data_IF_149039934686
#
_entry.id   IF_149039934686
#
_cell.length_a   1.000
_cell.length_b   1.000
_cell.length_c   1.000
_cell.angle_alpha   90.00
_cell.angle_beta   90.00
_cell.angle_gamma   90.00
#
_symmetry.space_group_name_H-M   'P 1'
#
loop_
_entity.id
_entity.type
_entity.pdbx_description
1 polymer ?
#
# COMPACT_ATOMS: atom_id res chain seq x y z
N UNK A 1 -5.55 8.14 8.57
CA UNK A 1 -4.49 9.56 8.37
C UNK A 1 -5.43 10.64 9.16
N UNK A 2 -5.58 12.23 9.28
CA UNK A 2 -6.26 12.98 9.60
C UNK A 2 -6.24 13.97 9.29
N UNK A 3 -6.85 15.02 8.86
CA UNK A 3 -6.96 16.72 9.15
C UNK A 3 -7.41 17.32 10.33
N UNK A 4 -6.94 18.01 10.70
CA UNK A 4 -5.54 18.97 10.25
C UNK A 4 -4.39 18.28 11.24
N UNK A 5 -4.55 17.01 11.72
CA UNK A 5 -3.26 16.28 13.09
C UNK A 5 -2.51 15.76 11.86
N UNK A 6 -1.31 15.36 12.95
CA UNK A 6 -0.66 14.09 12.63
C UNK A 6 -1.52 12.45 12.60
N UNK A 7 -2.11 12.12 11.65
CA UNK A 7 -2.51 10.58 11.51
C UNK A 7 -3.00 10.29 12.97
N UNK A 8 -3.81 9.44 13.62
CA UNK A 8 -4.05 8.78 14.56
C UNK A 8 -3.50 7.72 14.98
N UNK A 9 -3.25 6.52 13.59
CA UNK A 9 -2.43 5.10 14.36
C UNK A 9 -1.26 5.73 13.51
N UNK A 10 -1.09 5.85 12.53
CA UNK A 10 0.10 5.60 11.66
C UNK A 10 0.77 7.14 11.62
N UNK A 11 0.50 8.04 12.42
CA UNK A 11 1.14 9.46 12.58
C UNK A 11 1.14 10.19 11.36
N UNK A 12 0.70 10.28 10.32
CA UNK A 12 1.04 10.31 9.09
C UNK A 12 -0.35 11.46 8.44
N UNK A 13 -0.15 12.29 7.79
CA UNK A 13 -0.75 13.16 6.84
C UNK A 13 -1.42 12.42 5.42
N UNK A 14 -3.05 12.89 5.82
CA UNK A 14 -3.20 12.32 3.90
C UNK A 14 -2.80 12.63 2.91
N UNK A 15 -1.73 13.74 3.12
CA UNK A 15 -1.34 13.85 1.53
C UNK A 15 -0.01 12.77 1.67
N UNK A 16 0.03 12.66 2.54
CA UNK A 16 1.80 11.92 2.35
C UNK A 16 1.29 10.23 1.88
N UNK A 17 0.04 9.85 2.12
CA UNK A 17 -0.75 8.78 1.82
C UNK A 17 -0.87 9.03 0.07
N UNK A 18 -0.57 10.55 -0.37
CA UNK A 18 -1.65 10.68 -1.76
C UNK A 18 -0.40 10.80 -2.79
N UNK A 19 1.16 10.51 -2.35
CA UNK A 19 2.44 10.92 -3.17
C UNK A 19 3.30 9.52 -3.84
N UNK A 20 4.14 9.74 -4.21
CA UNK A 20 4.26 8.71 -5.14
C UNK A 20 5.49 8.05 -4.14
N UNK A 21 5.92 8.80 -3.14
CA UNK A 21 6.95 7.73 -1.65
C UNK A 21 6.04 6.88 -1.01
N UNK A 22 5.96 5.45 -1.37
CA UNK A 22 5.59 4.69 -0.78
C UNK A 22 5.52 4.26 0.18
N UNK A 23 7.01 4.76 0.51
CA UNK A 23 8.16 4.22 2.02
C UNK A 23 7.10 4.84 3.14
N UNK A 24 5.81 5.58 3.42
CA UNK A 24 5.28 6.30 4.25
C UNK A 24 3.66 5.31 4.05
N UNK A 25 3.20 4.89 3.07
CA UNK A 25 2.41 4.25 3.00
C UNK A 25 2.48 2.69 3.57
N UNK A 26 3.31 2.49 2.89
CA UNK A 26 3.89 0.81 3.24
C UNK A 26 4.10 0.77 4.52
N UNK A 27 5.05 1.66 5.28
CA UNK A 27 4.85 1.59 6.96
C UNK A 27 3.41 1.64 7.15
N UNK A 28 2.55 2.71 7.29
CA UNK A 28 1.48 2.59 7.57
C UNK A 28 0.53 0.85 7.41
N UNK A 29 0.56 0.88 5.65
CA UNK A 29 -0.14 -0.73 5.09
C UNK A 29 0.62 -1.68 6.10
N UNK A 30 1.94 -1.77 6.62
CA UNK A 30 2.24 -2.95 7.74
C UNK A 30 1.78 -2.60 9.03
N UNK A 31 1.95 -1.51 9.43
CA UNK A 31 1.15 -1.73 10.95
C UNK A 31 -0.11 -2.19 10.84
N UNK A 32 -0.82 -1.57 9.75
CA UNK A 32 -2.41 -2.28 9.14
C UNK A 32 -2.75 -3.86 9.68
N UNK A 33 -1.70 -4.16 8.82
CA UNK A 33 -1.61 -5.74 8.41
C UNK A 33 -0.99 -6.50 9.47
N UNK A 34 -0.26 -5.98 10.57
CA UNK A 34 0.25 -6.67 11.87
C UNK A 34 -0.94 -6.63 12.57
N UNK A 35 -1.46 -5.84 12.59
CA UNK A 35 -2.92 -5.38 13.99
C UNK A 35 -3.91 -6.30 13.53
N UNK A 36 -4.09 -6.26 12.32
CA UNK A 36 -4.99 -7.10 11.62
C UNK A 36 -4.76 -8.97 12.04
N UNK A 37 -3.28 -9.52 11.82
CA UNK A 37 -2.96 -10.42 12.04
C UNK A 37 -3.36 -11.24 13.22
N UNK A 38 -2.93 -9.76 14.09
CA UNK A 38 -2.92 -10.50 15.28
C UNK A 38 -4.47 -10.57 15.77
N UNK A 39 -5.46 -10.02 15.35
CA UNK A 39 -6.44 -10.07 15.80
C UNK A 39 -7.45 -11.12 14.84
N UNK A 40 -7.13 -11.37 13.58
CA UNK A 40 -8.32 -12.12 12.55
C UNK A 40 -7.38 -13.24 12.60
N UNK A 41 -6.09 -13.99 12.45
CA UNK A 41 -5.21 -14.34 11.81
C UNK A 41 -4.71 -14.36 10.36
N UNK A 42 -5.06 -13.40 10.11
CA UNK A 42 -4.60 -13.36 8.11
C UNK A 42 -4.65 -10.99 8.68
N UNK A 43 -3.56 -10.63 8.36
CA UNK A 43 -3.27 -9.21 8.23
C UNK A 43 -3.96 -8.87 7.12
N UNK A 44 -3.92 -9.29 5.98
CA UNK A 44 -5.32 -8.52 4.75
C UNK A 44 -6.79 -8.95 4.77
N UNK A 45 -7.09 -9.38 6.08
CA UNK A 45 -8.73 -8.95 6.28
C UNK A 45 -8.99 -7.31 6.66
N UNK A 46 -8.05 -6.49 6.60
CA UNK A 46 -7.89 -5.11 6.90
C UNK A 46 -8.69 -4.22 5.67
N UNK A 47 -8.35 -4.86 4.32
CA UNK A 47 -9.03 -4.26 3.56
C UNK A 47 -10.21 -5.19 2.78
N UNK A 48 -11.42 -4.46 2.37
CA UNK A 48 -12.75 -4.85 2.19
C UNK A 48 -12.79 -5.91 0.90
N UNK A 49 -11.52 -5.76 -0.01
CA UNK A 49 -11.23 -6.28 -1.52
C UNK A 49 -11.01 -7.42 -1.62
N UNK A 50 -9.74 -7.56 -0.17
CA UNK A 50 -9.13 -9.04 0.00
C UNK A 50 -9.73 -10.32 -0.45
N UNK A 51 -10.96 -10.54 0.85
CA UNK A 51 -11.80 -11.64 0.38
C UNK A 51 -12.69 -12.17 -0.60
N UNK A 52 -12.81 -11.02 -1.50
CA UNK A 52 -13.77 -11.46 -2.56
C UNK A 52 -13.08 -11.57 -3.93
N UNK A 53 -11.58 -10.83 -4.19
CA UNK A 53 -11.51 -10.88 -4.94
C UNK A 53 -9.64 -10.95 -5.18
N UNK A 54 -9.00 -11.41 -4.18
CA UNK A 54 -7.63 -11.37 -3.73
C UNK A 54 -7.31 -12.88 -3.46
N UNK A 55 -7.72 -13.12 -2.30
CA UNK A 55 -7.40 -14.37 -1.14
C UNK A 55 -7.71 -15.88 -2.07
N UNK A 56 -6.14 -16.30 -2.52
CA UNK A 56 -6.03 -17.65 -3.55
C UNK A 56 -6.40 -16.95 -4.98
N UNK A 57 -6.99 -15.76 -5.22
CA UNK A 57 -6.65 -15.48 -6.73
C UNK A 57 -5.50 -14.06 -7.38
N UNK A 58 -4.84 -14.21 -6.16
CA UNK A 58 -3.54 -13.09 -6.80
C UNK A 58 -2.55 -13.75 -7.67
N UNK A 59 -2.39 -15.01 -8.04
CA UNK A 59 -0.88 -15.50 -7.85
C UNK A 59 -0.82 -14.84 -9.75
N UNK A 60 -1.68 -14.86 -10.54
CA UNK A 60 -1.57 -14.41 -11.68
C UNK A 60 -1.14 -12.59 -11.95
N UNK A 61 -1.14 -12.02 -10.73
CA UNK A 61 -0.98 -10.45 -10.88
C UNK A 61 0.90 -10.62 -10.85
N UNK A 62 1.90 -10.93 -10.75
CA UNK A 62 3.12 -11.13 -10.91
C UNK A 62 3.92 -11.57 -12.13
N UNK A 63 2.67 -12.07 -12.61
CA UNK A 63 3.31 -13.30 -14.03
C UNK A 63 3.87 -12.29 -15.05
N UNK A 64 4.78 -12.88 -14.97
CA UNK A 64 6.43 -11.96 -15.96
C UNK A 64 6.31 -10.31 -15.66
N UNK A 65 6.54 -10.31 -14.18
CA UNK A 65 7.14 -8.87 -14.06
C UNK A 65 8.52 -9.21 -13.49
N UNK A 66 8.93 -10.59 -13.53
CA UNK A 66 10.19 -10.58 -12.58
C UNK A 66 11.15 -12.01 -13.61
N UNK A 67 10.67 -11.89 -15.13
CA UNK A 67 11.34 -12.63 -15.79
C UNK A 67 12.45 -11.51 -16.36
N UNK A 68 13.88 -12.07 -15.80
CA UNK A 68 15.06 -11.43 -16.33
C UNK A 68 14.89 -11.20 -17.57
N UNK A 69 15.34 -10.64 -18.64
CA UNK A 69 15.88 -10.41 -20.23
C UNK A 69 16.20 -11.41 -20.38
N UNK A 70 16.36 -12.59 -20.51
CA UNK A 70 17.09 -13.60 -20.57
C UNK A 70 17.96 -13.22 -22.42
N UNK A 71 17.54 -11.96 -23.26
CA UNK A 71 17.54 -12.10 -24.21
C UNK A 71 18.22 -11.04 -24.44
N UNK A 72 18.99 -9.76 -23.59
CA UNK A 72 19.76 -8.82 -23.38
C UNK A 72 21.57 -9.39 -23.69
N UNK A 73 21.39 -9.99 -24.57
CA UNK A 73 23.01 -9.76 -25.66
C UNK A 73 23.68 -7.92 -25.05
N UNK A 74 24.15 -8.13 -23.85
CA UNK A 74 25.20 -7.01 -24.03
C UNK A 74 25.76 -7.86 -22.56
N UNK A 75 26.71 -7.66 -22.75
CA UNK A 75 27.88 -8.26 -21.78
C UNK A 75 28.26 -6.64 -20.70
N UNK A 76 26.97 -6.34 -20.19
CA UNK A 76 27.48 -5.62 -19.10
C UNK A 76 27.86 -5.83 -17.43
N UNK A 77 28.80 -5.80 -17.19
CA UNK A 77 29.23 -6.65 -15.70
C UNK A 77 28.32 -6.38 -14.38
N UNK A 78 28.22 -7.03 -13.92
CA UNK A 78 27.57 -7.29 -12.81
C UNK A 78 27.94 -5.57 -12.04
N UNK A 79 27.77 -4.24 -12.75
CA UNK A 79 27.89 -3.14 -11.27
C UNK A 79 26.95 -3.37 -10.71
N UNK A 80 27.14 -3.91 -9.55
CA UNK A 80 26.47 -3.09 -7.84
C UNK A 80 25.97 -1.56 -8.85
N UNK A 81 24.37 -2.32 -8.65
CA UNK A 81 23.70 -0.66 -9.06
C UNK A 81 23.69 -0.23 -7.52
N UNK A 82 24.34 1.06 -7.73
CA UNK A 82 24.17 2.18 -6.83
C UNK A 82 22.92 2.60 -6.09
N UNK A 83 22.63 2.02 -5.19
CA UNK A 83 21.16 2.55 -4.87
C UNK A 83 20.76 3.66 -5.31
N UNK A 84 19.87 4.40 -6.25
CA UNK A 84 20.04 5.35 -6.75
C UNK A 84 19.09 6.10 -5.75
N UNK A 85 19.79 6.75 -5.15
CA UNK A 85 18.83 7.72 -3.78
C UNK A 85 17.40 8.07 -4.41
N UNK A 86 16.74 7.87 -3.33
CA UNK A 86 14.92 7.78 -3.80
C UNK A 86 15.18 9.50 -4.71
N UNK A 87 14.19 10.08 -5.46
CA UNK A 87 13.90 10.94 -5.70
C UNK A 87 13.30 11.78 -4.76
N UNK A 88 13.94 13.24 -4.52
CA UNK A 88 13.23 13.84 -3.61
C UNK A 88 12.03 14.26 -3.85
N UNK A 89 11.56 14.28 -5.23
CA UNK A 89 10.60 15.21 -5.86
C UNK A 89 9.46 13.75 -5.72
N UNK A 90 8.16 13.71 -5.46
CA UNK A 90 7.70 12.11 -5.39
C UNK A 90 6.33 13.47 -6.43
N UNK A 91 5.92 13.08 -7.65
CA UNK A 91 4.65 13.31 -8.07
C UNK A 91 3.46 12.45 -7.78
N UNK A 92 2.52 13.86 -7.41
CA UNK A 92 0.73 13.71 -6.95
C UNK A 92 0.20 13.18 -8.27
N UNK A 93 -0.04 11.85 -8.29
CA UNK A 93 -0.96 11.48 -9.50
C UNK A 93 -0.68 10.37 -10.08
N UNK A 94 0.33 9.94 -9.86
CA UNK A 94 1.28 8.63 -10.48
C UNK A 94 0.53 7.70 -10.25
N UNK A 95 -0.03 6.95 -11.34
CA UNK A 95 -0.35 5.70 -11.83
C UNK A 95 0.42 4.36 -11.89
N UNK A 96 0.91 3.49 -11.63
CA UNK A 96 1.87 2.75 -11.58
C UNK A 96 1.32 1.54 -12.57
N UNK A 97 1.87 0.86 -13.39
CA UNK A 97 1.66 -0.30 -14.09
C UNK A 97 1.84 -1.45 -13.41
N UNK A 98 1.40 -2.91 -13.81
CA UNK A 98 1.21 -4.10 -12.61
C UNK A 98 2.80 -4.21 -12.42
N UNK A 99 3.00 -4.72 -13.10
CA UNK A 99 4.74 -4.74 -13.08
C UNK A 99 5.69 -3.97 -12.43
N UNK A 100 5.19 -2.64 -12.69
CA UNK A 100 6.57 -1.91 -12.01
C UNK A 100 6.06 -2.04 -10.49
N UNK A 101 4.33 -1.59 -10.02
CA UNK A 101 4.43 -1.59 -8.87
C UNK A 101 5.15 -2.72 -7.70
N UNK A 102 4.64 -4.25 -8.77
CA UNK A 102 5.12 -5.11 -8.49
C UNK A 102 6.28 -5.35 -7.86
N UNK A 103 7.59 -4.51 -8.82
CA UNK A 103 9.11 -4.62 -8.87
C UNK A 103 9.47 -3.37 -7.52
N UNK A 104 8.77 -2.28 -7.70
CA UNK A 104 8.77 -1.48 -6.48
C UNK A 104 8.60 -2.16 -5.06
N UNK A 105 7.95 -2.74 -4.95
CA UNK A 105 7.40 -3.01 -3.96
C UNK A 105 8.38 -4.13 -3.16
N UNK A 106 8.74 -5.18 -4.32
CA UNK A 106 9.98 -6.16 -4.10
C UNK A 106 11.46 -5.63 -4.16
N UNK A 107 11.71 -4.76 -4.82
CA UNK A 107 13.38 -4.38 -4.78
C UNK A 107 13.92 -3.33 -3.97
N UNK A 108 12.54 -2.21 -3.70
CA UNK A 108 13.09 -1.08 -3.50
C UNK A 108 12.56 -0.95 -2.13
N UNK A 109 11.46 -1.63 -2.01
CA UNK A 109 10.54 -1.79 -0.22
C UNK A 109 10.92 -3.56 0.48
N UNK A 110 11.34 -4.35 -0.44
CA UNK A 110 11.84 -5.16 0.19
C UNK A 110 10.88 -5.91 0.75
N UNK A 111 9.51 -6.33 0.29
CA UNK A 111 8.49 -7.08 0.65
C UNK A 111 8.49 -8.31 0.71
N UNK A 112 8.33 -9.51 1.27
CA UNK A 112 8.32 -10.69 0.88
C UNK A 112 7.87 -11.03 -0.51
N UNK A 113 8.46 -12.01 -1.23
CA UNK A 113 7.57 -12.39 -2.59
C UNK A 113 6.29 -12.46 -2.54
N UNK A 114 6.52 -13.66 -1.93
CA UNK A 114 4.74 -14.01 -1.78
C UNK A 114 3.74 -13.21 -1.16
N UNK A 115 4.37 -12.00 -1.07
CA UNK A 115 2.98 -11.30 -0.62
C UNK A 115 2.62 -10.25 -1.74
N UNK A 116 4.12 -9.99 -2.56
CA UNK A 116 3.67 -9.23 -3.77
C UNK A 116 2.80 -9.49 -4.89
N UNK A 117 2.20 -10.53 -4.91
CA UNK A 117 0.75 -10.78 -6.15
C UNK A 117 -0.44 -10.34 -5.45
N UNK A 118 -0.31 -10.63 -4.04
CA UNK A 118 -1.52 -10.11 -2.88
C UNK A 118 -1.41 -8.51 -2.86
N UNK A 119 -0.40 -8.20 -2.63
CA UNK A 119 -0.79 -6.49 -2.56
C UNK A 119 -0.80 -5.69 -3.63
N UNK A 120 -0.19 -6.25 -4.83
CA UNK A 120 -0.70 -5.74 -6.04
C UNK A 120 -2.16 -5.88 -6.65
N UNK A 121 -2.59 -7.11 -6.14
CA UNK A 121 -4.39 -7.34 -6.32
C UNK A 121 -4.91 -6.34 -5.37
N UNK A 122 -4.53 -6.17 -4.08
CA UNK A 122 -5.39 -5.16 -3.46
C UNK A 122 -5.14 -3.86 -3.86
N UNK A 123 -4.00 -3.11 -4.60
CA UNK A 123 -3.82 -1.70 -4.90
C UNK A 123 -4.61 -1.47 -6.35
N UNK A 124 -4.35 -2.79 -6.59
CA UNK A 124 -5.57 -2.77 -8.49
C UNK A 124 -6.90 -2.44 -7.98
N UNK A 125 -7.66 -3.19 -7.00
CA UNK A 125 -8.97 -2.70 -6.54
C UNK A 125 -9.35 -1.84 -5.74
N UNK A 126 -8.24 -1.20 -4.75
CA UNK A 126 -8.52 -0.48 -4.04
C UNK A 126 -8.61 1.10 -4.85
N UNK A 127 -7.34 0.88 -6.02
CA UNK A 127 -7.14 2.43 -6.50
C UNK A 127 -6.79 2.53 -7.92
N UNK A 128 -6.76 0.75 -8.76
CA UNK A 128 -6.08 1.02 -10.18
C UNK A 128 -5.17 1.25 -10.05
N UNK A 129 -4.25 0.81 -8.68
CA UNK A 129 -2.81 1.80 -8.63
C UNK A 129 -2.29 3.30 -9.07
N UNK A 130 -3.16 3.80 -8.35
CA UNK A 130 -3.33 5.37 -8.81
C UNK A 130 -2.85 5.46 -7.26
N UNK A 131 -1.72 6.35 -6.93
CA UNK A 131 -1.56 7.11 -5.86
C UNK A 131 -1.38 7.95 -5.22
N UNK A 132 -2.57 8.55 -6.11
CA UNK A 132 -3.37 10.05 -5.26
C UNK A 132 -4.95 9.72 -5.62
N UNK A 133 -5.47 8.18 -5.53
CA UNK A 133 -6.53 7.90 -5.12
C UNK A 133 -7.14 8.38 -3.95
N UNK A 134 -8.42 8.98 -4.27
CA UNK A 134 -9.66 9.67 -2.64
C UNK A 134 -11.05 8.37 -3.33
N UNK A 135 -11.11 7.89 -1.86
CA UNK A 135 -12.56 7.02 -2.25
C UNK A 135 -13.56 8.39 -1.24
N UNK A 136 -14.68 8.42 -1.79
CA UNK A 136 -15.68 9.14 -1.07
C UNK A 136 -17.12 8.10 -0.73
N UNK A 137 -17.24 7.29 -0.95
CA UNK A 137 -18.44 6.64 -0.72
C UNK A 137 -18.54 6.06 0.46
N UNK A 138 -18.10 6.18 1.71
CA UNK A 138 -17.94 6.08 2.93
C UNK A 138 -19.24 6.58 3.56
N UNK A 139 -20.46 6.50 4.25
CA UNK A 139 -21.42 6.34 4.73
C UNK A 139 -21.59 7.20 5.67
N UNK A 140 -20.34 6.83 6.37
CA UNK A 140 -19.86 7.74 7.66
C UNK A 140 -19.17 9.42 7.54
N UNK A 141 -18.40 9.22 5.88
CA UNK A 141 -18.66 10.66 5.79
C UNK A 141 -16.76 10.69 5.66
N UNK A 142 -16.26 9.77 5.74
CA UNK A 142 -15.20 9.09 5.83
C UNK A 142 -14.43 9.23 4.39
N UNK A 143 -13.22 9.58 4.01
CA UNK A 143 -12.48 9.23 3.20
C UNK A 143 -11.39 8.39 3.05
N UNK A 144 -11.07 7.42 1.95
CA UNK A 144 -9.87 6.23 1.96
C UNK A 144 -9.04 7.07 1.05
N UNK A 145 -7.69 6.75 1.23
CA UNK A 145 -6.58 7.59 0.71
C UNK A 145 -5.46 6.79 0.58
N UNK A 146 -5.32 6.75 -0.84
CA UNK A 146 -3.87 6.80 -1.72
C UNK A 146 -3.92 5.40 -2.80
N UNK A 147 -2.95 4.76 -2.81
CA UNK A 147 -3.12 3.58 -3.43
C UNK A 147 -3.26 2.17 -2.44
N UNK A 148 -3.69 2.13 -1.61
CA UNK A 148 -4.06 1.33 -0.32
C UNK A 148 -5.58 1.38 0.14
N UNK A 149 -6.12 2.65 -0.35
CA UNK A 149 -7.16 3.25 0.50
C UNK A 149 -7.27 2.92 1.89
N UNK A 150 -6.34 3.90 2.78
CA UNK A 150 -6.22 3.48 4.02
C UNK A 150 -7.39 4.71 4.35
N UNK A 151 -8.50 4.77 5.17
CA UNK A 151 -9.42 5.35 5.67
C UNK A 151 -8.60 6.31 6.80
N UNK A 152 -9.24 7.44 6.55
CA UNK A 152 -9.19 9.01 7.93
C UNK A 152 -9.68 8.36 9.02
N UNK A 153 -10.71 7.57 9.15
CA UNK A 153 -12.17 7.46 10.17
C UNK A 153 -11.62 6.40 10.98
N UNK A 154 -11.39 5.20 10.04
CA UNK A 154 -11.20 3.79 10.84
C UNK A 154 -10.37 3.04 11.62
N UNK A 155 -9.29 4.24 12.17
CA UNK A 155 -8.01 3.79 12.54
C UNK A 155 -8.27 4.98 13.64
N UNK A 156 -8.90 5.59 13.78
CA UNK A 156 -9.28 6.45 15.35
C UNK A 156 -10.25 7.80 14.95
N UNK A 157 -10.71 8.27 16.13
CA UNK A 157 -11.51 9.69 15.57
C UNK A 157 -12.29 9.96 17.20
N UNK A 158 -11.50 11.62 17.56
CA UNK A 158 -12.45 12.01 18.81
C UNK A 158 -13.86 12.35 18.34
N UNK A 159 -14.68 12.11 19.56
CA UNK A 159 -14.79 11.69 20.66
C UNK A 159 -15.12 10.13 20.34
N UNK A 160 -14.11 9.50 20.18
CA UNK A 160 -14.59 7.91 19.89
C UNK A 160 -13.92 7.12 20.26
N UNK A 161 -14.06 5.45 20.44
CA UNK A 161 -13.60 4.47 20.03
C UNK A 161 -13.28 3.81 18.54
N UNK A 162 -11.80 3.54 18.12
CA UNK A 162 -11.96 3.25 16.90
C UNK A 162 -12.63 2.13 16.59
N UNK A 163 -13.44 1.71 15.30
CA UNK A 163 -13.98 0.59 15.19
C UNK A 163 -13.15 -0.72 15.27
N UNK A 164 -11.93 -0.58 15.02
CA UNK A 164 -11.47 -2.29 14.65
C UNK A 164 -10.49 -2.37 15.76
N UNK A 165 -10.05 -1.64 16.15
CA UNK A 165 -9.02 -2.25 17.22
C UNK A 165 -9.48 -2.03 18.61
N UNK A 166 -10.59 -1.05 19.39
CA UNK A 166 -11.05 -0.90 20.41
C UNK A 166 -10.18 -0.40 21.47
N UNK A 167 -9.16 -0.07 21.03
CA UNK A 167 -8.25 1.09 21.79
C UNK A 167 -8.68 2.25 21.99
N UNK A 168 -8.71 2.88 23.28
CA UNK A 168 -9.17 4.64 23.41
C UNK A 168 -8.12 5.27 22.79
N UNK A 169 -8.20 6.42 21.94
CA UNK A 169 -7.50 7.29 21.15
C UNK A 169 -7.22 7.78 22.48
N UNK A 170 -6.09 8.40 22.89
CA UNK A 170 -5.42 9.04 24.20
C UNK A 170 -5.56 10.80 23.75
#
# INVERSE_FOLDING_TARGET
>A
CSPPGRGWVCGISCAQLRDADLSDDLGCMQFIFEEHARISGDGYNAWAVYQPYCRGKSDTMIEGCFEEDENAIVPTPPTTRRPIAPPKNFPRGKVYERCELARELYYRHGLPYDQIATWVCIAHRESSYNVSAIGRLNADGSEDHGLFQISDIYWCSPPGKGWVCGLSCA
#
